data_IF_654230673569
#
_entry.id   IF_654230673569
#
_cell.length_a   1.000
_cell.length_b   1.000
_cell.length_c   1.000
_cell.angle_alpha   90.00
_cell.angle_beta   90.00
_cell.angle_gamma   90.00
#
_symmetry.space_group_name_H-M   'P 1'
#
loop_
_entity.id
_entity.type
_entity.pdbx_description
1 polymer ?
#
# COMPACT_ATOMS: atom_id res chain seq x y z
N UNK A 1 -6.01 -10.22 11.75
CA UNK A 1 -6.60 -10.35 10.51
C UNK A 1 -6.60 -9.35 9.46
N UNK A 2 -6.74 -8.09 9.79
CA UNK A 2 -6.50 -6.65 9.16
C UNK A 2 -5.48 -6.35 8.71
N UNK A 3 -4.69 -7.08 9.21
CA UNK A 3 -2.62 -6.69 9.08
C UNK A 3 -2.37 -7.98 7.76
N UNK A 4 -2.87 -9.38 7.97
CA UNK A 4 -2.34 -10.06 7.00
C UNK A 4 -3.04 -9.95 5.33
N UNK A 5 -4.01 -9.13 5.18
CA UNK A 5 -3.98 -8.87 3.79
C UNK A 5 -3.03 -7.81 2.79
N UNK A 6 -2.42 -7.02 3.98
CA UNK A 6 -1.85 -6.17 3.16
C UNK A 6 -0.30 -6.99 3.17
N UNK A 7 0.09 -7.62 4.16
CA UNK A 7 1.05 -8.42 4.08
C UNK A 7 1.10 -9.34 2.94
N UNK A 8 0.30 -10.34 2.63
CA UNK A 8 0.22 -11.25 2.16
C UNK A 8 0.06 -10.67 0.43
N UNK A 9 -0.15 -9.49 -0.04
CA UNK A 9 -0.07 -8.88 -0.93
C UNK A 9 1.07 -7.86 -0.99
N UNK A 10 1.88 -7.84 0.09
CA UNK A 10 3.10 -7.23 -0.67
C UNK A 10 4.33 -8.57 -0.89
N UNK A 11 4.20 -9.88 -0.07
CA UNK A 11 4.82 -10.66 -0.40
C UNK A 11 4.58 -11.74 -1.81
N UNK A 12 3.51 -11.18 -2.17
CA UNK A 12 3.31 -11.90 -3.40
C UNK A 12 3.74 -10.44 -4.65
N UNK A 13 3.26 -9.58 -4.33
CA UNK A 13 3.13 -8.36 -5.47
C UNK A 13 4.82 -8.12 -5.80
N UNK A 14 5.36 -8.29 -4.50
CA UNK A 14 7.51 -8.28 -4.70
C UNK A 14 7.44 -9.25 -6.31
N UNK A 15 7.04 -10.33 -6.12
CA UNK A 15 7.55 -11.09 -7.52
C UNK A 15 6.79 -11.24 -8.72
N UNK A 16 5.49 -10.76 -8.18
CA UNK A 16 4.96 -10.08 -9.49
C UNK A 16 4.89 -9.20 -10.15
N UNK A 17 5.40 -8.12 -9.37
CA UNK A 17 6.24 -6.63 -10.04
C UNK A 17 7.32 -6.68 -10.54
N UNK A 18 8.17 -7.71 -10.25
CA UNK A 18 9.57 -8.16 -10.34
C UNK A 18 10.47 -6.60 -10.00
N UNK A 19 9.48 -5.97 -8.76
CA UNK A 19 10.21 -4.77 -8.42
C UNK A 19 9.73 -4.76 -6.37
N UNK A 20 11.08 -4.41 -5.81
CA UNK A 20 10.47 -4.88 -4.45
C UNK A 20 9.94 -3.14 -4.31
N UNK A 21 10.49 -2.34 -4.80
CA UNK A 21 9.68 -0.92 -4.20
C UNK A 21 8.18 -1.23 -4.80
N UNK A 22 7.68 -1.58 -6.00
CA UNK A 22 6.15 -1.85 -6.27
C UNK A 22 5.70 -2.52 -5.24
N UNK A 23 6.35 -3.48 -4.98
CA UNK A 23 5.66 -4.53 -4.20
C UNK A 23 4.75 -4.17 -2.86
N UNK A 24 6.41 -2.91 -1.95
CA UNK A 24 6.28 -2.30 -1.08
C UNK A 24 5.42 -0.74 -1.22
N UNK A 25 4.78 -0.47 -2.05
CA UNK A 25 3.86 0.41 -2.63
C UNK A 25 2.49 -0.11 -2.80
N UNK A 26 2.41 -1.09 -3.27
CA UNK A 26 1.19 -1.82 -2.96
C UNK A 26 0.79 -2.36 -1.45
N UNK A 27 1.64 -2.37 -0.90
CA UNK A 27 1.40 -2.91 0.51
C UNK A 27 0.86 -1.49 1.33
N UNK A 28 1.96 -0.52 1.00
CA UNK A 28 1.69 1.31 1.71
C UNK A 28 0.11 1.05 1.37
N UNK A 29 -0.41 1.08 -0.07
CA UNK A 29 -1.76 1.63 -0.46
C UNK A 29 -2.77 0.91 0.13
N UNK A 30 -2.43 -0.70 0.49
CA UNK A 30 -3.80 -1.37 0.65
C UNK A 30 -3.60 -1.65 2.39
N UNK A 31 -2.64 -1.08 3.08
CA UNK A 31 -3.03 -0.66 4.41
C UNK A 31 -3.97 -0.16 4.93
N UNK A 32 -3.72 1.15 4.69
CA UNK A 32 -5.02 2.31 4.80
C UNK A 32 -6.35 1.61 4.98
N UNK A 33 -6.22 0.91 3.47
CA UNK A 33 -8.07 0.56 2.60
C UNK A 33 -8.08 -0.87 3.87
N UNK A 34 -7.57 -1.59 3.66
CA UNK A 34 -7.81 -2.69 5.03
C UNK A 34 -8.42 -1.99 6.64
N UNK A 35 -7.98 -1.47 6.70
CA UNK A 35 -7.91 -0.69 7.97
C UNK A 35 -9.45 0.07 7.97
N UNK A 36 -9.60 0.69 6.89
CA UNK A 36 -10.65 1.28 6.67
C UNK A 36 -11.77 0.50 6.39
N UNK A 37 -11.71 -0.31 5.90
CA UNK A 37 -12.82 -1.70 5.25
C UNK A 37 -12.66 -2.35 6.81
N UNK A 38 -12.26 -2.60 7.58
CA UNK A 38 -12.05 -3.01 9.42
C UNK A 38 -13.17 -1.91 10.15
N UNK A 39 -13.15 -0.57 9.60
CA UNK A 39 -13.67 0.43 10.40
C UNK A 39 -13.00 0.63 11.43
N UNK A 40 -11.28 0.25 11.41
CA UNK A 40 -10.31 1.03 12.66
C UNK A 40 -9.41 1.81 11.71
N UNK A 41 -9.57 2.57 10.60
CA UNK A 41 -9.27 4.03 10.15
C UNK A 41 -8.59 4.67 10.33
N UNK A 42 -9.34 4.69 11.93
CA UNK A 42 -8.75 5.68 13.01
C UNK A 42 -7.18 5.47 13.39
N UNK A 43 -6.93 4.17 13.48
CA UNK A 43 -5.53 3.57 14.23
C UNK A 43 -4.78 3.59 13.46
N UNK A 44 -5.05 4.10 12.50
CA UNK A 44 -3.69 4.54 10.96
C UNK A 44 -2.81 5.50 11.30
N UNK A 45 -2.02 5.31 11.87
CA UNK A 45 -1.24 6.22 11.70
C UNK A 45 -1.45 7.45 10.53
N UNK A 46 -1.09 9.31 10.83
CA UNK A 46 -1.36 9.86 9.86
C UNK A 46 -0.23 9.19 8.76
N UNK A 47 1.06 9.21 9.13
CA UNK A 47 1.96 9.12 7.99
C UNK A 47 2.21 8.29 6.92
N UNK A 48 0.94 7.01 7.35
CA UNK A 48 0.94 5.71 6.68
C UNK A 48 -0.03 6.55 5.30
N UNK A 49 -1.40 7.42 5.34
CA UNK A 49 -1.78 8.74 4.58
C UNK A 49 -1.42 9.03 3.84
N UNK A 50 0.08 9.36 4.47
CA UNK A 50 0.92 10.47 3.78
C UNK A 50 1.83 10.02 2.45
N UNK A 51 2.05 7.97 2.92
CA UNK A 51 2.68 7.63 2.08
C UNK A 51 1.88 7.08 0.89
N UNK A 52 0.57 7.09 1.54
CA UNK A 52 -0.29 6.07 0.49
C UNK A 52 -0.47 8.00 -0.61
N UNK A 53 -0.83 8.79 -0.55
CA UNK A 53 -0.38 9.57 -1.47
C UNK A 53 0.56 9.60 -2.38
N UNK A 54 1.68 9.43 -1.55
CA UNK A 54 3.05 9.65 -2.39
C UNK A 54 3.34 8.74 -3.36
N UNK A 55 2.89 7.25 -2.65
CA UNK A 55 2.87 5.87 -3.91
C UNK A 55 1.84 6.33 -4.68
N UNK A 56 0.71 7.04 -4.88
CA UNK A 56 -0.14 7.10 -5.52
C UNK A 56 0.62 8.22 -6.84
N UNK A 57 1.07 9.54 -6.13
CA UNK A 57 1.78 10.32 -7.18
C UNK A 57 2.89 9.59 -7.65
N UNK A 58 3.69 9.05 -7.35
CA UNK A 58 4.53 8.17 -7.52
C UNK A 58 4.72 7.46 -9.21
N UNK A 59 3.47 6.34 -8.42
CA UNK A 59 2.56 5.62 -10.07
C UNK A 59 2.22 6.49 -10.96
N UNK A 60 1.46 7.39 -10.67
CA UNK A 60 1.36 8.36 -11.72
C UNK A 60 2.27 9.17 -12.45
N UNK A 61 3.54 9.51 -11.60
CA UNK A 61 4.40 9.74 -12.42
C UNK A 61 5.22 8.76 -13.19
N UNK A 62 5.12 7.67 -12.86
CA UNK A 62 5.36 6.58 -13.90
C UNK A 62 5.27 5.54 -15.08
N UNK A 63 3.50 6.23 -15.11
CA UNK A 63 2.85 5.93 -16.05
C UNK A 63 2.41 7.12 -16.98
N UNK A 64 3.03 8.29 -16.86
CA UNK A 64 2.85 9.57 -17.54
C UNK A 64 3.84 9.54 -18.82
N UNK A 65 5.48 9.30 -18.46
CA UNK A 65 6.45 9.38 -19.32
C UNK A 65 6.58 7.49 -20.08
#
# INVERSE_FOLDING_TARGET
MEIAIPSFLILIGMPLTYSISDGIALGFIFYPITMIAAKRGKEVSPIMYLLFFVFIGFMWILNVN
#
